data_IF_045899123863
#
_entry.id   IF_045899123863
#
_cell.length_a   1.000
_cell.length_b   1.000
_cell.length_c   1.000
_cell.angle_alpha   90.00
_cell.angle_beta   90.00
_cell.angle_gamma   90.00
#
_symmetry.space_group_name_H-M   'P 1'
#
loop_
_entity.id
_entity.type
_entity.pdbx_description
1 polymer ?
#
# COMPACT_ATOMS: atom_id res chain seq x y z
N UNK A 1 6.85 -8.71 11.08
CA UNK A 1 5.92 -8.33 10.55
C UNK A 1 5.02 -7.49 11.85
N UNK A 2 3.98 -6.24 10.87
CA UNK A 2 3.45 -5.49 12.08
C UNK A 2 1.88 -5.60 11.54
N UNK A 3 1.57 -4.11 11.00
CA UNK A 3 0.26 -3.75 10.75
C UNK A 3 -0.17 -4.38 9.27
N UNK A 4 -1.15 -5.09 9.46
CA UNK A 4 -2.10 -5.11 8.10
C UNK A 4 -2.32 -4.64 7.07
N UNK A 5 -2.38 -4.38 6.10
CA UNK A 5 -2.41 -3.48 5.17
C UNK A 5 -3.35 -3.86 3.93
N UNK A 6 -4.40 -2.94 3.42
CA UNK A 6 -4.89 -3.46 1.93
C UNK A 6 -5.66 -4.57 1.74
N UNK A 7 -6.53 -4.84 2.76
CA UNK A 7 -7.65 -6.14 2.80
C UNK A 7 -8.45 -5.92 1.87
N UNK A 8 -8.35 -6.72 0.70
CA UNK A 8 -9.91 -6.94 -0.14
C UNK A 8 -9.68 -7.94 -1.06
N UNK A 9 -11.58 -8.14 -1.39
CA UNK A 9 -11.40 -9.07 -2.19
C UNK A 9 -10.96 -8.94 -3.55
N UNK A 10 -10.56 -9.54 -4.32
CA UNK A 10 -10.53 -9.31 -5.91
C UNK A 10 -10.68 -10.85 -6.48
N UNK A 11 -11.29 -10.83 -8.11
CA UNK A 11 -11.18 -11.75 -8.65
C UNK A 11 -11.69 -13.42 -7.94
N UNK A 12 -11.94 -13.52 -6.92
CA UNK A 12 -12.47 -14.63 -5.62
C UNK A 12 -11.05 -14.61 -5.00
N UNK A 13 -10.18 -14.30 -5.01
CA UNK A 13 -8.92 -14.25 -4.05
C UNK A 13 -9.42 -13.23 -2.78
N UNK A 14 -8.80 -13.29 -1.50
CA UNK A 14 -8.43 -12.27 -0.51
C UNK A 14 -7.16 -12.12 -0.85
N UNK A 15 -7.03 -10.60 -1.04
CA UNK A 15 -5.40 -10.71 -0.84
C UNK A 15 -5.52 -9.54 0.66
N UNK A 16 -4.21 -9.97 1.22
CA UNK A 16 -3.81 -9.27 2.73
C UNK A 16 -2.22 -9.00 2.27
N UNK A 17 -1.82 -7.53 2.49
CA UNK A 17 -0.88 -6.80 2.83
C UNK A 17 -0.27 -6.39 4.00
N UNK A 18 1.33 -6.87 3.87
CA UNK A 18 1.48 -6.62 5.65
C UNK A 18 2.74 -5.52 5.51
N UNK A 19 2.80 -4.82 6.96
CA UNK A 19 4.50 -4.07 6.98
C UNK A 19 5.20 -5.22 7.21
N UNK A 20 5.99 -5.42 6.29
CA UNK A 20 7.26 -6.30 6.36
C UNK A 20 9.03 -5.92 6.09
N UNK A 21 9.83 -6.41 6.95
CA UNK A 21 11.12 -5.98 6.97
C UNK A 21 11.65 -7.34 6.11
N UNK A 22 12.43 -7.41 4.90
CA UNK A 22 12.83 -8.63 4.44
C UNK A 22 13.87 -8.87 4.83
N UNK A 23 14.81 -8.12 5.01
CA UNK A 23 16.03 -8.50 5.78
C UNK A 23 16.87 -8.55 7.14
N UNK A 24 15.73 -8.22 7.87
CA UNK A 24 15.79 -8.58 9.18
C UNK A 24 14.22 -8.80 10.45
N UNK A 25 14.05 -9.48 11.69
CA UNK A 25 13.73 -9.60 12.20
C UNK A 25 12.86 -8.35 13.47
N UNK A 26 13.41 -7.24 13.07
CA UNK A 26 12.93 -5.91 14.00
C UNK A 26 12.67 -5.02 12.69
N UNK A 27 12.33 -3.71 13.49
CA UNK A 27 11.28 -2.41 12.40
C UNK A 27 12.55 -2.18 11.62
N UNK A 28 12.49 -1.21 10.10
CA UNK A 28 13.49 -0.82 9.41
C UNK A 28 12.96 -0.40 8.58
N UNK A 29 13.42 -0.65 7.01
CA UNK A 29 13.02 0.14 5.89
C UNK A 29 11.54 -0.94 5.52
N UNK A 30 10.56 0.02 5.76
CA UNK A 30 9.23 -1.52 5.64
C UNK A 30 9.02 -1.35 4.48
N UNK A 31 8.35 -2.69 3.62
CA UNK A 31 7.76 -2.71 2.82
C UNK A 31 6.32 -3.26 2.83
N UNK A 32 5.77 -3.52 1.97
CA UNK A 32 4.60 -4.70 2.15
C UNK A 32 4.81 -5.77 1.28
N UNK A 33 4.53 -7.02 2.78
CA UNK A 33 4.56 -8.41 1.78
C UNK A 33 2.94 -8.66 1.23
N UNK A 34 2.94 -9.53 0.57
CA UNK A 34 1.82 -10.22 0.28
C UNK A 34 1.31 -11.84 0.35
N UNK A 35 0.11 -11.80 0.33
CA UNK A 35 -0.67 -13.13 0.86
C UNK A 35 -1.94 -12.90 -0.09
N UNK A 36 -1.95 -14.23 -0.33
CA UNK A 36 -3.80 -14.25 -1.28
C UNK A 36 -3.94 -15.59 -0.60
N UNK A 37 -5.47 -15.61 -0.41
CA UNK A 37 -6.29 -16.79 0.01
C UNK A 37 -7.40 -16.81 -0.63
N UNK A 38 -8.29 -17.76 -1.16
CA UNK A 38 -9.77 -18.16 -1.05
C UNK A 38 -10.46 -18.33 -0.55
N UNK A 39 -10.39 -18.71 0.89
CA UNK A 39 -11.19 -18.75 2.20
C UNK A 39 -10.82 -18.06 3.42
N UNK A 40 -9.61 -17.54 3.66
CA UNK A 40 -9.06 -16.38 4.37
C UNK A 40 -8.37 -17.35 5.61
N UNK A 41 -8.10 -19.26 5.13
CA UNK A 41 -7.78 -20.38 6.40
C UNK A 41 -6.46 -20.69 5.29
N UNK A 42 -6.48 -20.58 4.76
CA UNK A 42 -5.08 -21.17 3.35
C UNK A 42 -4.33 -20.42 2.53
N UNK A 43 -3.07 -20.18 2.81
CA UNK A 43 -2.46 -18.94 2.21
C UNK A 43 -1.66 -19.02 1.20
N UNK A 44 -1.63 -18.45 0.22
CA UNK A 44 -0.23 -18.40 -0.30
C UNK A 44 0.42 -17.19 -0.32
N UNK A 45 2.18 -17.22 -0.16
CA UNK A 45 3.27 -16.27 -0.24
C UNK A 45 3.01 -15.91 -1.70
N UNK A 46 3.11 -14.26 -1.59
CA UNK A 46 3.34 -13.71 -3.22
C UNK A 46 4.65 -13.06 -3.36
N UNK A 47 4.96 -12.72 -4.42
CA UNK A 47 5.99 -11.31 -4.38
C UNK A 47 5.84 -10.14 -3.35
N UNK A 48 6.79 -9.75 -2.74
CA UNK A 48 6.90 -8.35 -2.20
C UNK A 48 5.81 -7.10 -2.95
N UNK A 49 4.84 -6.08 -2.53
CA UNK A 49 3.86 -5.97 -3.27
C UNK A 49 4.62 -4.33 -3.69
N UNK A 50 5.27 -3.95 -2.47
CA UNK A 50 5.43 -2.28 -2.83
C UNK A 50 6.83 -2.87 -1.64
N UNK A 51 7.93 -1.69 -2.59
CA UNK A 51 9.10 -1.87 -2.02
C UNK A 51 9.32 -0.32 -1.80
N UNK A 52 10.13 0.21 -1.38
CA UNK A 52 11.25 1.30 -0.72
C UNK A 52 11.80 1.82 -2.76
N UNK A 53 11.88 2.33 -3.26
CA UNK A 53 12.16 2.79 -5.02
C UNK A 53 11.84 3.99 -5.57
N UNK A 54 11.00 4.94 -4.70
CA UNK A 54 10.76 6.31 -5.45
C UNK A 54 11.24 7.21 -4.33
N UNK A 55 11.46 8.63 -4.83
CA UNK A 55 11.67 9.45 -3.28
C UNK A 55 10.76 10.02 -2.89
N UNK A 56 9.72 9.88 -2.72
CA UNK A 56 8.28 9.64 -1.37
C UNK A 56 8.38 8.96 -0.40
N UNK A 57 9.11 7.41 -0.59
CA UNK A 57 8.71 6.30 0.11
C UNK A 57 10.20 6.03 0.27
N UNK A 58 11.44 6.70 -0.08
CA UNK A 58 13.03 6.49 -0.02
C UNK A 58 13.33 5.87 1.66
N UNK A 59 12.40 5.73 2.73
CA UNK A 59 12.82 5.28 3.75
C UNK A 59 11.98 3.96 3.66
N UNK A 60 10.48 4.21 3.41
CA UNK A 60 9.82 2.80 4.01
C UNK A 60 8.76 3.42 3.03
N UNK A 61 7.87 2.39 2.76
CA UNK A 61 6.50 2.12 2.26
C UNK A 61 5.40 1.51 3.73
N UNK A 62 4.93 3.07 4.25
CA UNK A 62 4.18 2.12 5.27
C UNK A 62 2.79 1.91 5.05
N UNK A 63 1.95 2.01 6.04
CA UNK A 63 0.52 1.66 6.19
C UNK A 63 -0.21 2.15 5.61
N UNK A 64 -1.40 1.48 5.25
CA UNK A 64 -2.58 1.99 4.21
C UNK A 64 -3.74 0.83 3.66
N UNK A 65 -4.23 1.21 2.92
CA UNK A 65 -5.54 0.20 2.29
C UNK A 65 -5.64 0.19 0.72
N UNK A 66 -6.70 -0.54 0.48
CA UNK A 66 -7.18 -1.04 -0.56
C UNK A 66 -8.32 -0.67 -1.19
N UNK A 67 -8.46 0.17 -2.46
CA UNK A 67 -9.98 0.08 -2.88
C UNK A 67 -10.25 -0.63 -3.89
N UNK A 68 -11.06 -1.49 -4.37
CA UNK A 68 -11.31 -1.70 -5.40
C UNK A 68 -12.47 -0.72 -5.72
N UNK A 69 -12.28 0.02 -7.41
CA UNK A 69 -12.30 1.34 -7.44
C UNK A 69 -13.99 1.06 -8.52
N UNK A 70 -15.37 1.63 -8.31
CA UNK A 70 -16.51 1.42 -8.92
C UNK A 70 -16.38 1.32 -10.17
N UNK A 71 -15.65 2.14 -11.04
CA UNK A 71 -15.32 3.13 -11.95
C UNK A 71 -14.48 1.66 -13.12
N UNK A 72 -13.29 1.20 -13.08
CA UNK A 72 -13.56 0.07 -13.68
C UNK A 72 -12.87 -1.42 -13.05
N UNK A 73 -13.55 -1.19 -11.19
CA UNK A 73 -13.89 -2.84 -10.99
C UNK A 73 -11.97 -2.77 -10.78
N UNK A 74 -11.18 -1.92 -11.02
CA UNK A 74 -9.31 -2.12 -10.59
C UNK A 74 -9.02 -1.83 -9.33
N UNK A 75 -8.36 -2.51 -8.43
CA UNK A 75 -7.61 -2.26 -7.22
C UNK A 75 -6.77 -1.14 -7.33
N UNK A 76 -6.63 -0.75 -6.10
CA UNK A 76 -5.65 1.17 -5.99
C UNK A 76 -5.11 0.86 -4.77
N UNK A 77 -3.85 0.28 -4.42
CA UNK A 77 -3.33 0.76 -2.70
C UNK A 77 -3.44 2.10 -2.33
N UNK A 78 -3.64 2.65 -1.50
CA UNK A 78 -2.95 3.63 -0.74
C UNK A 78 -2.32 3.63 0.60
N UNK A 79 -1.14 4.26 0.43
CA UNK A 79 -0.34 3.87 1.40
C UNK A 79 0.53 5.37 2.07
N UNK A 80 0.92 5.20 2.78
CA UNK A 80 2.27 6.04 3.28
C UNK A 80 3.50 6.27 2.96
N UNK A 81 4.21 6.83 1.93
CA UNK A 81 5.54 6.74 1.47
C UNK A 81 6.52 7.49 2.89
N UNK A 82 7.76 7.18 3.29
CA UNK A 82 8.62 7.90 4.18
C UNK A 82 9.63 7.76 3.70
N UNK A 83 9.82 9.35 3.94
CA UNK A 83 11.39 10.03 3.67
C UNK A 83 11.51 10.88 4.86
N UNK A 84 13.64 11.00 4.34
CA UNK A 84 14.69 12.28 5.27
C UNK A 84 13.93 11.71 6.40
N UNK A 85 14.61 10.49 7.07
CA UNK A 85 14.79 9.65 8.07
C UNK A 85 13.43 9.91 9.06
N UNK A 86 12.27 9.34 8.23
CA UNK A 86 11.21 9.26 8.93
C UNK A 86 10.24 10.52 9.10
N UNK A 87 10.92 12.07 8.89
CA UNK A 87 10.43 12.78 9.48
C UNK A 87 8.97 13.37 8.24
N UNK A 88 9.26 12.59 6.60
CA UNK A 88 8.56 13.27 6.12
C UNK A 88 7.03 12.00 5.47
N UNK A 89 6.14 12.28 6.09
CA UNK A 89 4.99 10.90 5.86
C UNK A 89 4.29 12.17 3.95
N UNK A 90 4.03 11.29 3.21
CA UNK A 90 3.76 11.62 2.35
C UNK A 90 2.66 10.64 1.51
N UNK A 91 1.17 10.97 1.04
CA UNK A 91 0.48 9.81 0.65
C UNK A 91 0.55 9.67 -0.88
N UNK A 92 0.30 8.54 -1.21
CA UNK A 92 0.80 7.72 -2.37
C UNK A 92 -0.18 6.51 -2.72
N UNK A 93 -0.34 6.64 -4.06
CA UNK A 93 -1.04 5.11 -4.34
C UNK A 93 0.08 4.47 -5.51
N UNK A 94 -0.28 2.68 -5.44
CA UNK A 94 0.00 1.84 -6.50
C UNK A 94 -1.35 1.71 -7.13
N UNK A 95 -0.91 0.97 -8.35
CA UNK A 95 -1.83 0.07 -9.42
C UNK A 95 -1.39 -1.23 -9.45
N UNK A 96 -2.16 -2.21 -10.06
CA UNK A 96 -1.71 -3.10 -10.60
C UNK A 96 -1.18 -3.14 -11.76
N UNK A 97 0.38 -3.98 -12.28
CA UNK A 97 0.88 -3.94 -13.31
C UNK A 97 -0.24 -4.46 -14.56
N UNK A 98 -0.67 -5.52 -13.93
CA UNK A 98 -1.99 -6.68 -14.47
C UNK A 98 -3.12 -6.69 -13.81
N UNK A 99 -3.99 -6.25 -14.20
CA UNK A 99 -5.38 -6.58 -13.36
C UNK A 99 -5.61 -7.78 -14.05
N UNK A 100 -5.40 -7.94 -14.75
CA UNK A 100 -6.22 -9.75 -15.34
C UNK A 100 -5.65 -10.88 -14.31
N UNK A 101 -3.96 -10.71 -13.78
CA UNK A 101 -3.83 -11.38 -12.79
C UNK A 101 -4.84 -11.57 -11.37
N UNK A 102 -5.13 -12.87 -11.09
CA UNK A 102 -5.38 -12.59 -9.71
C UNK A 102 -5.11 -12.94 -8.93
N UNK A 103 -3.86 -12.72 -8.76
CA UNK A 103 -3.22 -12.74 -7.89
C UNK A 103 -2.10 -11.77 -7.71
N UNK A 104 -1.88 -10.40 -8.06
CA UNK A 104 -2.04 -9.17 -8.25
C UNK A 104 -0.82 -9.41 -8.12
N UNK A 105 0.73 -9.90 -8.81
CA UNK A 105 1.84 -10.12 -8.27
C UNK A 105 2.86 -8.77 -8.30
N UNK A 106 2.61 -8.27 -9.14
CA UNK A 106 2.70 -6.85 -9.49
C UNK A 106 2.34 -5.49 -9.31
N UNK A 107 3.08 -4.51 -8.66
CA UNK A 107 2.20 -2.85 -8.68
C UNK A 107 3.33 -1.85 -9.12
N UNK A 108 2.65 -1.07 -9.87
CA UNK A 108 3.21 0.17 -10.16
C UNK A 108 3.14 1.50 -9.42
N UNK A 109 4.34 2.18 -9.28
CA UNK A 109 4.03 3.29 -8.17
C UNK A 109 3.89 4.40 -9.27
N UNK A 110 2.85 5.32 -10.23
CA UNK A 110 2.88 6.25 -10.95
C UNK A 110 3.29 7.23 -10.27
N UNK A 111 4.70 7.91 -11.18
CA UNK A 111 5.06 9.20 -11.02
C UNK A 111 4.16 10.58 -11.05
N UNK A 112 3.59 10.41 -11.78
CA UNK A 112 2.73 11.14 -12.68
C UNK A 112 1.19 11.24 -11.41
N UNK A 113 0.74 10.45 -10.78
CA UNK A 113 0.15 10.64 -9.48
C UNK A 113 0.52 10.98 -8.36
N UNK A 114 1.82 10.07 -8.08
CA UNK A 114 2.61 9.92 -6.43
C UNK A 114 3.34 11.09 -6.79
N UNK A 115 4.07 12.19 -5.24
CA UNK A 115 3.14 11.98 -4.25
C UNK A 115 1.73 12.05 -4.26
N UNK A 116 0.07 11.88 -4.13
CA UNK A 116 -0.90 12.58 -4.18
C UNK A 116 -1.54 13.59 -4.17
N UNK A 117 -0.26 14.73 -3.41
CA UNK A 117 -0.22 16.27 -3.65
C UNK A 117 -1.42 16.38 -2.62
N UNK A 118 -1.84 15.66 -1.19
CA UNK A 118 -2.65 16.11 -0.04
C UNK A 118 -2.08 17.11 0.74
N UNK A 119 -2.52 18.13 0.98
CA UNK A 119 -2.25 19.10 1.78
C UNK A 119 -2.53 18.90 3.04
N UNK A 120 -1.92 19.08 4.37
CA UNK A 120 -1.50 19.35 5.50
C UNK A 120 -2.94 19.76 5.85
N UNK A 121 -3.69 19.23 7.26
CA UNK A 121 -5.12 20.61 7.50
C UNK A 121 -3.93 21.57 8.55
N UNK A 122 -4.85 22.40 8.81
CA UNK A 122 -4.60 23.68 9.44
C UNK A 122 -4.25 22.69 10.75
N UNK A 123 -2.58 23.02 11.19
CA UNK A 123 -2.20 22.67 12.43
C UNK A 123 -1.82 21.04 12.18
N UNK A 124 -1.18 20.46 11.10
CA UNK A 124 -1.04 19.10 11.18
C UNK A 124 0.68 19.04 11.06
N UNK A 125 1.02 17.70 11.17
CA UNK A 125 2.20 17.99 11.46
C UNK A 125 2.94 17.30 10.36
N UNK A 126 3.95 16.97 9.69
CA UNK A 126 4.43 16.14 8.75
C UNK A 126 4.84 14.84 9.01
N UNK A 127 5.64 14.60 10.41
CA UNK A 127 5.71 13.44 11.03
C UNK A 127 4.89 12.86 11.42
N UNK A 128 3.66 12.95 11.34
CA UNK A 128 1.96 12.73 12.17
C UNK A 128 0.78 12.73 11.11
N UNK A 129 1.50 12.31 9.49
CA UNK A 129 0.20 12.77 8.19
C UNK A 129 0.42 10.94 7.72
N UNK A 130 -0.21 10.02 8.41
CA UNK A 130 -0.46 8.90 7.71
C UNK A 130 -1.59 7.90 7.81
N UNK A 131 -1.11 6.48 7.17
CA UNK A 131 -2.58 5.63 7.39
C UNK A 131 -3.54 5.74 6.65
N UNK A 132 -3.56 6.10 5.46
CA UNK A 132 -4.57 6.48 4.54
C UNK A 132 -5.81 5.21 4.52
N UNK A 133 -6.82 5.78 4.59
CA UNK A 133 -8.33 4.82 4.66
C UNK A 133 -8.79 4.87 3.06
N UNK A 134 -9.11 3.66 2.54
CA UNK A 134 -9.52 3.91 1.34
C UNK A 134 -11.12 4.99 1.02
N UNK A 135 -10.92 5.80 0.14
CA UNK A 135 -12.06 6.77 0.24
C UNK A 135 -13.44 5.53 0.05
N UNK A 136 -14.24 5.69 0.45
CA UNK A 136 -15.37 5.17 0.19
C UNK A 136 -16.18 6.12 -1.18
N UNK A 137 -16.76 5.17 -2.03
CA UNK A 137 -17.52 5.76 -3.35
C UNK A 137 -19.24 6.68 -2.57
N UNK A 138 -19.27 7.97 -2.38
CA UNK A 138 -19.87 8.32 -2.18
C UNK A 138 -21.22 8.24 -3.90
N UNK A 139 -22.39 7.57 -3.44
CA UNK A 139 -23.00 7.30 -4.42
C UNK A 139 -23.91 8.93 -4.97
#
# INVERSE_FOLDING_TARGET
>A
INDPNGLMQYRNMVHVFFQYNPYEAVWGPMHWGHVASPDLVHWVHLPIALAPSDPWDSDGCWSGSALVTTEDGVPRLYYTGSQDGFFYQAQATALPADPADPFLTRWLKPPDLNPLGLDLPPGGVRAQFRDPIAPWAVP
#
